data_IF_097312732906
#
_entry.id   IF_097312732906
#
_cell.length_a   1.000
_cell.length_b   1.000
_cell.length_c   1.000
_cell.angle_alpha   90.00
_cell.angle_beta   90.00
_cell.angle_gamma   90.00
#
_symmetry.space_group_name_H-M   'P 1'
#
loop_
_entity.id
_entity.type
_entity.pdbx_description
1 polymer ?
#
# COMPACT_ATOMS: atom_id res chain seq x y z
N UNK A 1 -7.80 -3.10 -16.17
CA UNK A 1 -8.26 -1.63 -14.85
C UNK A 1 -7.54 -0.87 -14.40
N UNK A 2 -7.49 0.36 -15.51
CA UNK A 2 -6.81 1.47 -14.38
C UNK A 2 -7.04 1.59 -13.30
N UNK A 3 -5.31 1.61 -12.75
CA UNK A 3 -5.52 2.11 -10.84
C UNK A 3 -5.57 3.84 -11.15
N UNK A 4 -6.40 3.87 -10.15
CA UNK A 4 -7.45 4.52 -9.80
C UNK A 4 -7.19 5.30 -8.43
N UNK A 5 -7.34 4.08 -7.73
CA UNK A 5 -7.36 4.58 -5.78
C UNK A 5 -5.94 3.64 -5.03
N UNK A 6 -5.71 4.03 -4.01
CA UNK A 6 -5.02 2.86 -3.14
C UNK A 6 -4.89 1.90 -3.28
N UNK A 7 -6.53 1.59 -2.69
CA UNK A 7 -7.12 0.44 -2.85
C UNK A 7 -7.13 -0.59 -3.94
N UNK A 8 -6.96 -0.08 -4.83
CA UNK A 8 -6.91 -0.33 -6.33
C UNK A 8 -5.03 -1.09 -6.78
N UNK A 9 -4.15 -0.18 -6.07
CA UNK A 9 -2.78 -0.61 -6.13
C UNK A 9 -2.55 -1.92 -4.34
N UNK A 10 -3.54 -1.59 -4.03
CA UNK A 10 -3.65 -3.02 -2.44
C UNK A 10 -4.25 -4.07 -2.82
N UNK A 11 -5.11 -4.29 -3.29
CA UNK A 11 -5.44 -5.49 -4.32
C UNK A 11 -4.96 -5.76 -5.42
N UNK A 12 -4.19 -5.13 -6.67
CA UNK A 12 -2.95 -5.75 -7.53
C UNK A 12 -2.13 -6.35 -6.81
N UNK A 13 -1.42 -5.55 -5.38
CA UNK A 13 -0.46 -6.00 -4.74
C UNK A 13 -0.87 -7.54 -3.99
N UNK A 14 -2.43 -7.72 -3.61
CA UNK A 14 -2.77 -8.90 -3.12
C UNK A 14 -3.20 -10.05 -3.63
N UNK A 15 -3.21 -9.36 -5.47
CA UNK A 15 -3.65 -10.86 -6.13
C UNK A 15 -2.03 -11.12 -6.87
N UNK A 16 -1.26 -10.17 -7.01
CA UNK A 16 0.14 -10.70 -7.76
C UNK A 16 1.54 -10.86 -6.90
N UNK A 17 1.57 -10.45 -5.25
CA UNK A 17 2.33 -11.42 -4.19
C UNK A 17 2.38 -12.59 -3.78
N UNK A 18 2.86 -13.23 -3.33
CA UNK A 18 2.81 -14.39 -2.54
C UNK A 18 1.75 -14.69 -1.28
N UNK A 19 1.69 -15.53 -0.97
CA UNK A 19 0.68 -15.36 0.18
C UNK A 19 1.29 -14.48 1.78
N UNK A 20 2.50 -15.18 1.74
CA UNK A 20 3.53 -15.03 2.98
C UNK A 20 3.93 -13.31 2.56
N UNK A 21 3.72 -13.14 1.61
CA UNK A 21 4.76 -11.86 1.31
C UNK A 21 3.86 -10.52 2.31
N UNK A 22 4.65 -9.86 2.68
CA UNK A 22 4.21 -8.40 3.46
C UNK A 22 3.94 -7.27 2.53
N UNK A 23 2.21 -7.09 2.76
CA UNK A 23 1.67 -6.34 1.66
C UNK A 23 1.10 -5.09 2.61
N UNK A 24 1.45 -3.91 1.77
CA UNK A 24 1.22 -2.50 2.12
C UNK A 24 -0.26 -2.13 3.09
N UNK A 25 -1.40 -2.67 2.51
CA UNK A 25 -2.45 -3.10 3.42
C UNK A 25 -2.33 -3.59 4.61
N UNK A 26 -1.72 -4.43 4.73
CA UNK A 26 -1.02 -5.25 6.04
C UNK A 26 -0.28 -4.86 7.12
N UNK A 27 0.49 -3.49 6.79
CA UNK A 27 1.01 -2.68 7.90
C UNK A 27 0.33 -2.26 8.66
N UNK A 28 1.67 -2.18 9.83
CA UNK A 28 0.80 -1.79 11.40
C UNK A 28 0.81 0.00 11.14
N UNK A 29 1.08 -0.08 10.71
CA UNK A 29 1.02 1.98 10.41
C UNK A 29 2.20 2.27 10.90
N UNK A 30 2.34 3.92 11.27
CA UNK A 30 3.31 4.77 11.15
C UNK A 30 3.25 4.88 12.96
N UNK A 31 4.73 5.13 13.42
CA UNK A 31 5.04 5.33 14.56
C UNK A 31 4.23 6.72 15.09
N UNK A 32 4.43 7.85 13.74
CA UNK A 32 3.66 8.79 14.10
C UNK A 32 2.64 8.63 13.18
N UNK A 33 1.13 8.58 13.69
CA UNK A 33 -0.23 9.45 13.29
C UNK A 33 0.01 10.17 11.64
N UNK A 34 0.11 9.63 10.53
CA UNK A 34 0.25 10.64 9.44
C UNK A 34 -0.54 10.34 8.51
N UNK A 35 -1.11 10.98 7.40
CA UNK A 35 -2.55 11.16 7.10
C UNK A 35 -2.20 10.27 5.44
N UNK A 36 -3.07 8.98 5.56
CA UNK A 36 -2.48 8.32 4.18
C UNK A 36 -2.83 9.42 2.95
N UNK A 37 -2.06 8.68 2.02
CA UNK A 37 -2.38 9.37 0.65
C UNK A 37 -3.58 8.56 -0.02
N UNK A 38 -4.42 9.13 -0.75
CA UNK A 38 -5.28 8.87 -1.42
C UNK A 38 -4.82 7.95 -3.02
N UNK A 39 -3.67 7.93 -3.17
CA UNK A 39 -3.51 7.14 -4.36
C UNK A 39 -2.16 6.23 -3.94
N UNK A 40 -1.08 6.37 -3.62
CA UNK A 40 0.13 6.28 -3.11
C UNK A 40 -0.24 5.27 -1.79
N UNK A 41 -0.11 3.70 -2.06
CA UNK A 41 0.69 3.09 -0.66
C UNK A 41 1.35 3.54 0.30
N UNK A 42 1.51 2.81 1.59
CA UNK A 42 2.10 3.00 2.55
C UNK A 42 3.73 2.71 1.98
N UNK A 43 3.93 1.55 1.39
CA UNK A 43 5.24 1.11 1.07
C UNK A 43 5.79 1.49 -0.03
N UNK A 44 4.94 2.67 -0.95
CA UNK A 44 5.52 3.12 -1.88
C UNK A 44 6.25 4.98 -1.78
N UNK A 45 5.39 5.18 -0.28
CA UNK A 45 5.70 6.33 -0.11
C UNK A 45 6.78 6.07 0.36
N UNK A 46 6.84 5.19 1.60
CA UNK A 46 8.64 4.54 2.14
C UNK A 46 9.21 5.10 1.43
N UNK A 47 9.56 4.21 -0.05
CA UNK A 47 10.41 4.21 -0.85
C UNK A 47 10.74 5.46 -1.28
N UNK A 48 9.87 6.56 -1.45
CA UNK A 48 10.03 7.51 -1.93
C UNK A 48 10.65 9.07 -1.23
N UNK A 49 10.66 8.64 0.26
CA UNK A 49 11.38 9.71 1.15
C UNK A 49 13.15 9.24 1.13
#
# INVERSE_FOLDING_TARGET
MPIRTREDWERKEAAFLAPYASKSRESSGRKHPEQSHDFRPEFQRDRER
#
